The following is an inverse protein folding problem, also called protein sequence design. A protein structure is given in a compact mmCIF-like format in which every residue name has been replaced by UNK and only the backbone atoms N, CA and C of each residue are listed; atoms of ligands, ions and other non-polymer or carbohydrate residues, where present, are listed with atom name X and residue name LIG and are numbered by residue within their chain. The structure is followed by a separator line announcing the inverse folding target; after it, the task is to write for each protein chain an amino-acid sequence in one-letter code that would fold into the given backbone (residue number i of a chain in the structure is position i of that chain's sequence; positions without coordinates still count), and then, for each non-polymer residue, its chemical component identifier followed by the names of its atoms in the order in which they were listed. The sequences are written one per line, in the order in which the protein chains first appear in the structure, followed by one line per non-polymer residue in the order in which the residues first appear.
data_IF_795241770349
#
_entry.id   IF_795241770349
#
_cell.length_a   1.000
_cell.length_b   1.000
_cell.length_c   1.000
_cell.angle_alpha   90.00
_cell.angle_beta   90.00
_cell.angle_gamma   90.00
#
_symmetry.space_group_name_H-M   'P 1'
#
loop_
_entity.id
_entity.type
_entity.pdbx_description
1 polymer ?
#
# COMPACT_ATOMS: atom_id res chain seq x y z
N UNK A 1 -16.39 -24.60 -2.73
CA UNK A 1 -16.78 -23.22 -2.36
C UNK A 1 -15.92 -22.21 -2.74
N UNK A 2 -16.61 -21.57 -3.52
CA UNK A 2 -17.04 -20.41 -4.80
C UNK A 2 -16.45 -19.22 -4.18
N UNK A 3 -15.69 -18.29 -5.30
CA UNK A 3 -15.32 -16.91 -4.88
C UNK A 3 -16.65 -16.22 -3.76
N UNK A 4 -16.06 -15.74 -2.82
CA UNK A 4 -16.93 -15.09 -1.47
C UNK A 4 -16.94 -13.61 -2.20
N UNK A 5 -18.22 -13.12 -3.28
CA UNK A 5 -18.85 -12.04 -3.18
C UNK A 5 -18.04 -10.76 -2.86
N UNK A 6 -17.92 -10.71 -1.61
CA UNK A 6 -17.17 -9.50 -0.92
C UNK A 6 -16.14 -8.78 -1.19
N UNK A 7 -14.88 -9.67 -1.58
CA UNK A 7 -13.79 -8.94 -1.82
C UNK A 7 -14.09 -8.04 -3.09
N UNK A 8 -14.60 -8.75 -4.24
CA UNK A 8 -15.07 -8.12 -5.33
C UNK A 8 -15.55 -6.79 -5.51
N UNK A 9 -16.93 -7.09 -4.39
CA UNK A 9 -17.43 -6.11 -4.40
C UNK A 9 -17.26 -4.91 -3.46
N UNK A 10 -15.53 -5.50 -2.42
CA UNK A 10 -14.96 -3.95 -2.28
C UNK A 10 -14.25 -3.35 -3.37
N UNK A 11 -13.69 -4.32 -4.66
CA UNK A 11 -12.91 -3.90 -5.85
C UNK A 11 -14.32 -2.66 -6.30
N UNK A 12 -15.07 -3.16 -6.42
CA UNK A 12 -16.36 -2.85 -7.13
C UNK A 12 -16.84 -1.46 -6.75
N UNK A 13 -17.08 -1.30 -5.43
CA UNK A 13 -17.79 -0.60 -4.62
C UNK A 13 -16.18 0.41 -4.59
N UNK A 14 -15.35 0.21 -4.60
CA UNK A 14 -13.98 1.57 -4.85
C UNK A 14 -14.06 2.27 -6.18
N UNK A 15 -14.07 1.33 -7.42
CA UNK A 15 -14.47 2.07 -8.70
C UNK A 15 -15.83 2.66 -8.65
N UNK A 16 -16.75 2.04 -8.03
CA UNK A 16 -18.20 3.12 -8.21
C UNK A 16 -18.39 4.36 -7.46
N UNK A 17 -17.53 4.33 -6.27
CA UNK A 17 -17.18 5.37 -5.32
C UNK A 17 -16.14 6.30 -6.19
N UNK A 18 -15.52 6.03 -6.95
CA UNK A 18 -14.82 6.96 -7.58
C UNK A 18 -14.77 7.02 -9.20
N UNK A 19 -16.04 6.84 -9.53
CA UNK A 19 -16.62 6.65 -11.03
C UNK A 19 -16.25 8.35 -11.66
N UNK A 20 -16.68 9.38 -10.91
CA UNK A 20 -16.66 10.80 -10.88
C UNK A 20 -15.77 11.14 -11.54
N UNK A 21 -14.14 10.76 -11.13
CA UNK A 21 -12.86 11.03 -10.73
C UNK A 21 -12.35 10.04 -12.44
N UNK A 22 -11.17 10.98 -13.14
CA UNK A 22 -10.86 10.59 -14.20
C UNK A 22 -10.56 8.88 -14.58
N UNK A 23 -10.37 8.44 -15.65
CA UNK A 23 -9.50 7.31 -15.83
C UNK A 23 -8.46 7.35 -14.80
N UNK A 24 -7.95 5.81 -14.46
CA UNK A 24 -6.72 5.83 -13.45
C UNK A 24 -6.17 5.12 -14.64
N UNK A 25 -4.37 4.91 -14.78
CA UNK A 25 -3.52 4.22 -15.14
C UNK A 25 -4.04 2.75 -15.22
N UNK A 26 -4.13 1.94 -14.11
CA UNK A 26 -4.68 0.66 -14.13
C UNK A 26 -5.76 0.47 -13.18
N UNK A 27 -6.74 0.47 -13.67
CA UNK A 27 -8.25 0.35 -13.54
C UNK A 27 -8.78 -1.18 -13.28
N UNK A 28 -9.76 -1.51 -12.38
CA UNK A 28 -10.36 -2.76 -12.33
C UNK A 28 -11.73 -2.56 -13.01
N UNK A 29 -11.76 -3.67 -14.09
CA UNK A 29 -12.62 -3.92 -14.87
C UNK A 29 -14.25 -4.79 -14.23
N UNK A 30 -14.92 -4.40 -13.42
CA UNK A 30 -15.71 -5.21 -12.43
C UNK A 30 -16.75 -6.28 -13.34
N UNK A 31 -16.93 -6.11 -14.70
CA UNK A 31 -17.51 -7.20 -15.24
C UNK A 31 -16.43 -8.33 -16.03
N UNK A 32 -15.64 -8.28 -15.98
CA UNK A 32 -14.47 -9.02 -16.61
C UNK A 32 -13.80 -9.66 -15.39
N UNK A 33 -13.84 -9.13 -14.50
CA UNK A 33 -12.88 -9.20 -12.80
C UNK A 33 -11.12 -9.24 -13.66
N UNK A 34 -11.09 -8.28 -14.35
CA UNK A 34 -9.82 -8.31 -14.96
C UNK A 34 -9.00 -6.51 -14.55
N UNK A 35 -7.90 -6.50 -14.07
CA UNK A 35 -7.09 -5.26 -14.15
C UNK A 35 -6.36 -4.95 -15.86
N UNK A 36 -7.23 -3.69 -16.08
CA UNK A 36 -6.69 -3.03 -17.32
C UNK A 36 -5.89 -1.91 -17.62
N UNK A 37 -4.62 -2.22 -18.30
CA UNK A 37 -4.04 -1.14 -18.07
C UNK A 37 -4.39 -0.16 -18.87
N UNK A 38 -4.76 0.84 -18.98
CA UNK A 38 -5.30 2.40 -19.52
C UNK A 38 -4.23 2.83 -20.83
N UNK A 39 -3.39 2.97 -21.62
CA UNK A 39 -2.78 3.30 -22.82
C UNK A 39 -2.75 4.82 -22.93
N UNK A 40 -1.49 5.35 -22.85
CA UNK A 40 -1.85 7.05 -22.89
C UNK A 40 -2.60 7.44 -23.73
N UNK A 41 -3.18 8.09 -23.37
CA UNK A 41 -4.43 8.51 -24.11
C UNK A 41 -4.74 9.79 -23.84
N UNK A 42 -6.01 10.56 -24.66
CA UNK A 42 -6.71 11.95 -24.17
C UNK A 42 -7.47 11.51 -22.44
N UNK A 43 -7.52 10.12 -22.78
CA UNK A 43 -8.45 9.84 -21.16
C UNK A 43 -7.83 10.04 -19.89
N UNK A 44 -6.83 9.86 -19.82
CA UNK A 44 -5.77 10.26 -18.85
C UNK A 44 -4.70 11.52 -18.48
N UNK A 45 -5.63 12.37 -19.27
CA UNK A 45 -4.95 13.83 -18.83
C UNK A 45 -5.55 14.32 -17.78
N UNK A 46 -6.53 14.37 -17.46
CA UNK A 46 -7.37 14.53 -16.27
C UNK A 46 -6.56 14.03 -14.87
N UNK A 47 -6.33 12.71 -14.80
CA UNK A 47 -5.35 12.08 -14.41
C UNK A 47 -4.10 12.90 -13.89
N UNK A 48 -3.34 13.43 -14.92
CA UNK A 48 -2.31 14.10 -14.88
C UNK A 48 -2.58 14.78 -14.56
N UNK A 49 -3.54 16.01 -14.57
CA UNK A 49 -3.26 17.14 -14.17
C UNK A 49 -3.78 17.13 -12.57
N UNK A 50 -4.88 16.25 -11.92
CA UNK A 50 -4.77 15.98 -10.84
C UNK A 50 -3.67 15.14 -10.02
N UNK A 51 -2.46 14.46 -10.65
CA UNK A 51 -1.33 14.40 -10.13
C UNK A 51 -0.52 15.35 -9.85
N UNK A 52 -0.55 16.30 -11.14
CA UNK A 52 0.06 17.82 -11.41
C UNK A 52 -0.09 18.33 -10.00
N UNK A 53 -1.47 18.81 -10.14
CA UNK A 53 -2.25 19.12 -8.64
C UNK A 53 -1.64 18.85 -7.42
N UNK A 54 -1.88 17.32 -7.22
CA UNK A 54 -1.28 17.38 -5.62
C UNK A 54 -0.10 17.75 -5.26
N UNK A 55 0.83 17.11 -6.90
CA UNK A 55 2.56 17.87 -6.62
C UNK A 55 2.55 19.50 -6.40
N UNK A 56 1.55 20.39 -6.86
CA UNK A 56 2.03 21.59 -7.11
C UNK A 56 1.46 22.30 -5.68
N UNK A 57 0.23 21.59 -5.35
CA UNK A 57 -0.70 22.37 -4.16
C UNK A 57 -0.40 21.70 -3.22
N UNK A 58 0.23 20.52 -3.40
CA UNK A 58 0.38 19.79 -1.32
C UNK A 58 1.91 19.54 -1.47
N UNK A 59 2.39 18.87 -2.02
CA UNK A 59 3.74 18.34 -2.19
C UNK A 59 4.47 19.56 -2.15
N UNK A 60 4.80 20.39 -2.79
CA UNK A 60 5.91 21.40 -3.30
C UNK A 60 5.73 22.72 -1.59
N UNK A 61 4.77 22.91 -1.63
CA UNK A 61 4.18 24.21 -0.27
C UNK A 61 5.04 23.05 0.61
N UNK A 62 4.23 21.94 1.27
CA UNK A 62 5.32 21.74 2.07
C UNK A 62 6.60 20.93 1.81
N UNK A 63 6.80 20.78 0.94
CA UNK A 63 8.55 20.43 1.00
C UNK A 63 9.59 22.24 1.58
N UNK A 64 8.72 22.86 0.74
CA UNK A 64 9.31 24.66 0.72
C UNK A 64 9.51 24.94 2.17
N UNK A 65 8.35 24.68 3.10
CA UNK A 65 7.74 25.08 4.64
C UNK A 65 9.41 23.99 5.26
N UNK A 66 8.80 22.80 4.82
CA UNK A 66 9.89 21.65 5.72
C UNK A 66 11.68 22.24 5.59
N UNK A 67 11.88 22.47 3.98
CA UNK A 67 13.38 22.98 4.16
C UNK A 67 13.29 24.55 4.76
N UNK A 68 12.61 25.39 5.14
CA UNK A 68 12.60 26.38 5.55
C UNK A 68 12.76 26.43 6.86
N UNK A 69 12.10 25.37 7.58
CA UNK A 69 12.20 25.48 9.32
C UNK A 69 13.38 24.97 9.26
N UNK A 70 13.60 23.46 8.91
CA UNK A 70 15.28 22.82 9.11
C UNK A 70 16.40 23.96 8.66
N UNK A 71 15.84 24.62 7.72
CA UNK A 71 17.28 26.13 7.55
C UNK A 71 17.20 26.93 8.81
N UNK A 72 16.02 27.20 9.35
CA UNK A 72 15.92 28.05 10.31
C UNK A 72 15.56 29.40 9.94
N UNK A 73 14.81 29.91 8.48
CA UNK A 73 14.35 30.48 8.34
C UNK A 73 13.37 31.17 8.88
N UNK A 74 12.35 30.31 9.19
CA UNK A 74 11.00 30.28 10.00
C UNK A 74 10.97 29.37 11.31
N UNK A 75 10.07 29.99 12.53
CA UNK A 75 9.88 28.99 13.29
C UNK A 75 7.93 28.99 13.05
N UNK A 76 7.71 28.33 12.08
CA UNK A 76 6.77 27.33 12.19
C UNK A 76 6.18 26.77 13.46
N UNK A 77 4.70 27.08 14.32
CA UNK A 77 4.83 26.19 15.55
C UNK A 77 4.79 24.62 15.47
N UNK A 78 5.09 23.94 16.30
CA UNK A 78 5.27 22.31 16.21
C UNK A 78 4.02 21.71 15.42
N UNK A 79 2.73 22.23 15.78
CA UNK A 79 1.61 21.80 15.67
C UNK A 79 1.22 21.77 13.51
N UNK A 80 1.80 23.04 13.32
CA UNK A 80 1.61 23.18 11.93
C UNK A 80 2.81 22.43 11.36
N UNK A 81 3.68 22.32 12.01
CA UNK A 81 4.91 21.62 11.14
C UNK A 81 4.62 20.46 11.10
N UNK A 82 3.83 19.50 12.34
CA UNK A 82 3.36 18.15 12.34
C UNK A 82 2.51 17.99 11.15
N UNK A 83 1.06 18.75 10.92
CA UNK A 83 0.69 18.43 9.99
C UNK A 83 1.05 18.83 8.73
N UNK A 84 2.23 19.58 8.51
CA UNK A 84 2.82 19.62 6.98
C UNK A 84 3.44 18.76 6.60
N UNK A 85 4.46 18.39 7.86
CA UNK A 85 5.39 16.98 7.50
C UNK A 85 4.41 15.74 7.22
N UNK A 86 3.16 15.64 7.73
CA UNK A 86 2.28 14.44 7.48
C UNK A 86 1.82 14.38 6.21
N UNK A 87 1.21 15.41 5.55
CA UNK A 87 0.85 16.51 4.37
C UNK A 87 1.65 15.85 3.16
N UNK A 88 2.92 16.42 3.58
CA UNK A 88 4.41 16.47 2.86
C UNK A 88 4.86 14.85 2.44
N UNK A 89 4.54 14.12 3.45
CA UNK A 89 5.12 11.67 3.20
C UNK A 89 3.71 11.29 2.37
N UNK A 90 2.67 11.74 2.86
CA UNK A 90 1.48 11.06 2.48
C UNK A 90 1.14 11.71 0.96
N UNK A 91 1.62 12.89 0.68
CA UNK A 91 1.65 13.51 -0.88
C UNK A 91 2.75 12.63 -1.98
N UNK A 92 3.92 12.77 -1.07
CA UNK A 92 5.07 12.32 -1.82
C UNK A 92 4.74 10.94 -1.92
N UNK A 93 4.03 10.13 -1.44
CA UNK A 93 3.97 8.79 -1.29
C UNK A 93 2.83 8.07 -2.43
N UNK A 94 1.84 9.56 -2.59
CA UNK A 94 0.77 9.72 -3.83
C UNK A 94 1.60 9.64 -4.67
N UNK A 95 2.60 10.59 -5.07
CA UNK A 95 2.62 11.14 -5.69
C UNK A 95 4.12 10.04 -6.97
N UNK A 96 4.81 9.10 -5.79
CA UNK A 96 5.78 8.01 -6.13
C UNK A 96 4.83 7.11 -6.60
N UNK A 97 4.00 6.63 -5.50
CA UNK A 97 3.03 5.59 -5.97
C UNK A 97 1.80 5.78 -7.46
N UNK A 98 1.63 6.95 -7.46
CA UNK A 98 1.05 7.28 -9.24
C UNK A 98 2.23 6.61 -10.26
N UNK A 99 3.20 7.48 -10.04
CA UNK A 99 4.13 7.14 -11.06
C UNK A 99 4.42 6.00 -11.02
N UNK A 100 4.54 4.92 -9.71
CA UNK A 100 5.05 3.26 -9.84
C UNK A 100 3.76 3.02 -10.74
N UNK A 101 2.51 3.03 -10.43
CA UNK A 101 0.78 2.40 -11.27
C UNK A 101 1.21 2.60 -12.57
N UNK A 102 1.99 4.14 -13.38
CA UNK A 102 1.71 4.46 -14.60
C UNK A 102 2.83 4.00 -15.47
N UNK A 103 4.11 3.51 -14.87
CA UNK A 103 5.45 3.24 -15.49
C UNK A 103 4.73 1.53 -15.74
N UNK A 104 4.38 0.99 -14.11
CA UNK A 104 4.52 -0.26 -14.13
C UNK A 104 3.23 -1.27 -14.09
N UNK A 105 1.95 -0.57 -14.54
CA UNK A 105 1.17 -1.08 -14.60
C UNK A 105 1.12 -1.94 -15.94
N UNK A 106 1.70 -2.15 -16.44
CA UNK A 106 1.82 -3.11 -17.77
C UNK A 106 1.99 -4.85 -17.12
N UNK A 107 3.24 -4.39 -16.51
CA UNK A 107 3.40 -5.96 -15.56
C UNK A 107 2.63 -6.43 -14.49
N UNK A 108 1.59 -5.52 -14.13
CA UNK A 108 0.67 -5.42 -12.93
C UNK A 108 -0.59 -6.61 -13.46
N UNK A 109 -0.98 -5.91 -14.33
CA UNK A 109 -2.41 -6.49 -15.13
C UNK A 109 -2.31 -7.69 -15.34
N UNK A 110 -1.25 -8.35 -15.97
CA UNK A 110 -1.26 -9.72 -16.62
C UNK A 110 -0.90 -10.72 -15.53
N UNK A 111 -0.40 -10.28 -14.40
CA UNK A 111 -0.42 -10.91 -13.33
C UNK A 111 -1.33 -11.21 -12.48
N UNK A 112 -2.68 -10.09 -12.10
CA UNK A 112 -3.72 -10.16 -11.59
C UNK A 112 -4.49 -11.48 -12.28
N UNK A 113 -4.42 -10.82 -13.95
CA UNK A 113 -5.02 -12.31 -14.42
C UNK A 113 -4.70 -13.74 -14.37
N UNK A 114 -3.38 -13.73 -14.40
CA UNK A 114 -3.14 -14.75 -14.14
C UNK A 114 -3.30 -15.52 -13.27
N UNK A 115 -3.52 -14.59 -12.24
CA UNK A 115 -3.32 -15.55 -10.60
C UNK A 115 -5.02 -15.22 -10.37
N UNK A 116 -6.00 -14.65 -11.47
CA UNK A 116 -7.20 -15.06 -11.22
C UNK A 116 -7.96 -16.20 -11.98
N UNK A 117 -7.26 -16.60 -12.74
CA UNK A 117 -6.62 -18.66 -13.54
C UNK A 117 -6.82 -19.07 -12.98
N UNK A 118 -5.64 -19.12 -11.59
CA UNK A 118 -5.13 -20.31 -10.90
C UNK A 118 -6.21 -20.62 -9.62
N UNK A 119 -6.95 -19.66 -9.18
CA UNK A 119 -7.30 -19.94 -8.06
C UNK A 119 -9.24 -19.60 -8.04
N UNK A 120 -9.50 -21.31 -7.89
CA UNK A 120 -10.62 -21.74 -7.85
C UNK A 120 -11.32 -22.12 -6.15
N UNK A 121 -10.82 -21.55 -5.34
CA UNK A 121 -11.51 -21.30 -3.90
C UNK A 121 -10.90 -20.30 -2.63
N UNK A 122 -11.97 -19.66 -2.16
CA UNK A 122 -11.50 -18.48 -1.51
C UNK A 122 -12.50 -18.45 -0.31
N UNK A 123 -12.26 -17.90 0.75
CA UNK A 123 -12.86 -17.49 2.31
C UNK A 123 -12.67 -15.60 1.91
N UNK A 124 -13.93 -15.20 2.99
CA UNK A 124 -14.21 -13.54 3.30
C UNK A 124 -13.77 -13.01 4.16
N UNK A 125 -13.27 -11.65 3.92
CA UNK A 125 -12.35 -11.00 4.94
C UNK A 125 -13.74 -9.61 4.98
N UNK A 126 -14.09 -9.77 6.25
CA UNK A 126 -15.18 -7.86 6.48
C UNK A 126 -14.42 -7.12 6.22
N UNK A 127 -12.75 -7.19 7.21
CA UNK A 127 -11.79 -5.91 7.36
C UNK A 127 -11.59 -5.10 5.99
N UNK A 128 -11.75 -5.85 5.18
CA UNK A 128 -11.25 -4.52 3.71
C UNK A 128 -12.46 -3.95 3.40
N UNK A 129 -13.90 -4.18 3.45
CA UNK A 129 -14.93 -2.60 3.38
C UNK A 129 -15.09 -2.12 4.29
N UNK A 130 -14.55 -2.52 5.58
CA UNK A 130 -14.40 -1.24 6.48
C UNK A 130 -13.04 -0.38 6.51
N UNK A 131 -11.89 -0.33 5.77
CA UNK A 131 -11.29 0.09 5.31
C UNK A 131 -11.35 1.43 4.44
N UNK A 132 -11.87 0.16 2.83
CA UNK A 132 -12.23 1.27 2.24
C UNK A 132 -13.31 2.19 2.27
N UNK A 133 -14.54 1.89 2.99
CA UNK A 133 -15.21 3.07 3.37
C UNK A 133 -15.21 4.03 4.26
N UNK A 134 -13.36 3.82 5.02
CA UNK A 134 -13.58 4.74 6.05
C UNK A 134 -12.76 5.80 4.73
N UNK A 135 -11.91 5.36 3.52
CA UNK A 135 -11.02 5.88 2.81
C UNK A 135 -12.23 6.72 1.84
N UNK A 136 -13.55 5.91 1.98
CA UNK A 136 -14.38 6.85 0.88
C UNK A 136 -14.79 8.29 1.61
N UNK A 137 -14.99 7.89 2.51
CA UNK A 137 -15.73 8.93 3.49
C UNK A 137 -14.43 10.29 4.33
N UNK A 138 -13.28 9.82 3.99
CA UNK A 138 -12.08 11.29 4.42
C UNK A 138 -12.49 12.32 3.55
N UNK A 139 -12.32 12.29 2.49
CA UNK A 139 -12.09 13.28 1.04
C UNK A 139 -13.24 14.38 1.26
N UNK A 140 -14.38 13.61 1.85
CA UNK A 140 -15.99 14.59 1.65
C UNK A 140 -15.33 15.38 3.17
N UNK A 141 -14.97 14.83 4.61
CA UNK A 141 -15.07 15.51 5.42
C UNK A 141 -14.07 16.21 6.01
N UNK A 142 -12.71 16.00 5.83
CA UNK A 142 -11.35 16.52 6.15
C UNK A 142 -11.06 17.62 4.96
N UNK A 143 -11.12 17.82 4.25
CA UNK A 143 -10.21 19.04 3.51
C UNK A 143 -11.63 20.36 3.94
N UNK A 144 -12.52 19.95 4.24
CA UNK A 144 -13.46 21.37 4.72
C UNK A 144 -12.74 21.58 6.16
N UNK A 145 -12.12 20.91 7.32
CA UNK A 145 -12.16 20.98 8.24
C UNK A 145 -10.60 21.68 7.82
N UNK A 146 -9.62 21.14 7.06
CA UNK A 146 -8.38 21.82 6.96
C UNK A 146 -8.29 23.04 6.58
N UNK A 147 -9.26 23.59 5.47
CA UNK A 147 -9.82 24.59 4.84
C UNK A 147 -10.46 25.66 6.10
N UNK A 148 -11.43 25.04 7.30
CA UNK A 148 -11.93 25.62 8.25
C UNK A 148 -11.16 26.45 8.73
N UNK A 149 -9.64 25.35 9.18
CA UNK A 149 -8.66 25.60 10.52
C UNK A 149 -7.75 26.50 10.26
N UNK A 150 -8.12 26.65 8.90
CA UNK A 150 -6.78 27.16 7.86
C UNK A 150 -5.09 25.97 8.17
N UNK A 151 -5.17 25.20 8.01
CA UNK A 151 -3.88 24.35 8.42
C UNK A 151 -3.32 23.55 7.16
N UNK A 152 -4.36 23.47 6.48
CA UNK A 152 -3.99 23.02 4.35
C UNK A 152 -2.48 24.12 4.20
N UNK A 153 -1.71 22.98 3.06
CA UNK A 153 -0.41 23.73 3.25
C UNK A 153 0.01 25.15 2.43
N UNK A 154 -1.18 25.62 1.68
CA UNK A 154 -1.38 26.76 1.08
C UNK A 154 -1.06 27.84 1.43
N UNK A 155 -1.96 28.10 2.67
CA UNK A 155 -2.60 29.05 3.95
C UNK A 155 -1.38 29.09 4.43
N UNK A 156 -0.93 27.69 4.92
CA UNK A 156 0.80 28.18 5.63
C UNK A 156 1.73 28.24 5.11
N UNK A 157 2.12 28.00 3.60
CA UNK A 157 2.64 29.01 2.93
C UNK A 157 2.53 30.03 2.38
N UNK A 158 1.14 30.91 2.42
CA UNK A 158 0.46 31.95 2.08
C UNK A 158 1.61 32.72 3.69
N UNK A 159 1.05 32.14 4.69
CA UNK A 159 0.97 32.81 5.84
C UNK A 159 2.79 33.56 6.53
N UNK A 160 3.53 32.19 6.02
CA UNK A 160 4.89 32.60 6.33
C UNK A 160 5.83 32.72 5.18
N UNK A 161 5.54 32.82 3.97
CA UNK A 161 6.31 33.55 3.05
C UNK A 161 5.77 34.03 1.90
N UNK A 162 4.56 34.27 1.35
CA UNK A 162 4.00 34.92 0.31
C UNK A 162 3.66 36.50 0.89
N UNK A 163 2.80 36.09 2.16
CA UNK A 163 2.30 37.68 2.67
C UNK A 163 3.57 38.57 1.94
N UNK A 164 5.01 37.68 2.37
CA UNK A 164 5.68 39.64 2.22
C UNK A 164 5.74 40.19 0.61
N UNK A 165 4.90 39.34 -0.28
CA UNK A 165 4.75 39.42 -2.00
C UNK A 165 3.88 39.98 -1.96
N UNK A 166 3.16 39.77 -1.36
CA UNK A 166 1.29 40.48 -1.95
C UNK A 166 0.78 40.00 -2.73
N UNK A 167 0.86 38.60 -2.82
CA UNK A 167 0.71 37.68 -3.44
C UNK A 167 -1.08 36.52 -3.02
N UNK A 168 -0.98 36.67 -1.37
CA UNK A 168 -2.24 36.47 -0.89
C UNK A 168 -3.14 36.25 -1.30
N UNK A 169 -3.83 37.01 -2.23
CA UNK A 169 -5.80 36.60 -2.83
C UNK A 169 -5.01 35.95 -3.87
N UNK A 170 -4.30 36.18 -4.58
CA UNK A 170 -4.74 34.67 -5.64
C UNK A 170 -4.28 33.05 -5.18
N UNK A 171 -3.43 33.16 -3.60
CA UNK A 171 -3.77 31.82 -2.82
C UNK A 171 -4.92 30.77 -2.97
N UNK A 172 -5.82 31.95 -2.40
CA UNK A 172 -7.02 32.01 -1.87
C UNK A 172 -8.15 31.43 -2.65
N UNK A 173 -8.15 31.44 -3.90
CA UNK A 173 -8.47 30.39 -4.98
C UNK A 173 -7.66 29.49 -5.09
N UNK A 174 -6.68 29.44 -5.28
CA UNK A 174 -5.87 28.05 -5.40
C UNK A 174 -6.34 26.87 -3.53
N UNK A 175 -6.41 27.48 -2.94
CA UNK A 175 -6.76 26.52 -2.01
C UNK A 175 -8.04 25.56 -2.35
N UNK A 176 -9.27 26.22 -2.83
CA UNK A 176 -9.99 25.17 -3.21
C UNK A 176 -9.56 24.05 -4.33
N UNK A 177 -8.51 23.69 -4.80
CA UNK A 177 -7.93 23.00 -5.37
C UNK A 177 -7.28 21.96 -4.39
N UNK A 178 -7.26 22.40 -3.30
CA UNK A 178 -6.87 21.32 -2.06
C UNK A 178 -7.76 20.58 -1.69
N UNK A 179 -9.21 19.96 -2.48
CA UNK A 179 -10.16 19.42 -2.25
C UNK A 179 -9.94 18.36 -3.22
N UNK A 180 -9.80 18.67 -4.41
CA UNK A 180 -9.32 17.83 -5.37
C UNK A 180 -8.13 16.76 -5.21
N UNK A 181 -6.79 17.40 -4.55
CA UNK A 181 -5.81 16.59 -4.23
C UNK A 181 -5.45 15.75 -3.10
N UNK A 182 -7.17 15.53 -2.30
CA UNK A 182 -7.38 14.73 -0.85
C UNK A 182 -8.36 13.79 -1.65
N UNK A 183 -9.14 13.98 -2.90
CA UNK A 183 -9.87 13.00 -3.06
C UNK A 183 -8.31 12.04 -4.09
N UNK A 184 -7.59 12.49 -4.31
CA UNK A 184 -6.60 12.07 -5.42
C UNK A 184 -6.09 11.00 -4.23
N UNK A 185 -5.22 11.80 -3.27
CA UNK A 185 -4.81 10.64 -2.07
C UNK A 185 -5.78 9.90 -1.58
N UNK A 186 -7.41 9.58 -1.72
CA UNK A 186 -7.96 8.91 -0.75
C UNK A 186 -8.02 7.79 -1.59
N UNK A 187 -8.37 7.99 -3.33
CA UNK A 187 -7.88 7.44 -4.35
C UNK A 187 -7.19 6.16 -4.23
N UNK A 188 -6.15 6.85 -4.22
CA UNK A 188 -4.38 6.29 -4.47
C UNK A 188 -4.61 5.27 -3.54
N UNK A 189 -4.64 5.74 -2.24
CA UNK A 189 -4.67 4.90 -0.90
C UNK A 189 -6.12 3.54 -1.26
N UNK A 190 -7.01 3.82 -1.71
CA UNK A 190 -7.59 2.57 -1.52
C UNK A 190 -7.80 1.83 -2.67
N UNK A 191 -7.08 2.42 -3.51
CA UNK A 191 -6.61 1.35 -4.81
C UNK A 191 -5.55 0.49 -4.18
N UNK A 192 -4.57 1.44 -3.99
CA UNK A 192 -3.32 0.60 -3.67
C UNK A 192 -3.18 -0.89 -2.53
N UNK A 193 -4.40 -0.51 -1.74
CA UNK A 193 -4.51 -1.01 0.37
C UNK A 193 -5.54 -2.46 -1.09
N UNK A 194 -6.66 -2.05 -1.48
CA UNK A 194 -7.07 -3.16 -1.99
C UNK A 194 -6.63 -3.98 -3.38
N UNK A 195 -5.86 -3.47 -3.97
CA UNK A 195 -5.10 -4.25 -5.17
C UNK A 195 -3.92 -5.31 -4.44
N UNK A 196 -3.35 -4.55 -3.11
CA UNK A 196 -1.88 -5.34 -2.43
C UNK A 196 -3.11 -6.51 -1.69
N UNK A 197 -4.09 -6.26 -1.08
CA UNK A 197 -4.61 -7.40 -0.15
C UNK A 197 -5.07 -8.45 -1.45
N UNK A 198 -6.07 -8.20 -2.40
CA UNK A 198 -6.34 -9.31 -3.31
C UNK A 198 -4.93 -9.70 -4.05
N UNK A 199 -3.95 -9.06 -4.36
CA UNK A 199 -2.47 -10.01 -4.86
C UNK A 199 -2.55 -11.43 -3.71
N UNK A 200 -2.05 -10.47 -2.85
CA UNK A 200 -1.51 -11.64 -1.80
C UNK A 200 -2.04 -12.84 -1.18
N UNK A 201 -3.54 -12.09 -1.27
CA UNK A 201 -4.58 -13.43 -1.07
C UNK A 201 -4.58 -14.26 -2.15
N UNK A 202 -4.88 -13.86 -3.52
CA UNK A 202 -4.72 -14.23 -4.62
C UNK A 202 -3.67 -15.96 -4.43
N UNK A 203 -2.37 -15.22 -4.28
CA UNK A 203 -0.77 -15.97 -4.07
C UNK A 203 -0.99 -17.15 -2.90
N UNK A 204 -1.66 -16.43 -1.56
CA UNK A 204 -2.11 -17.24 -0.55
C UNK A 204 -2.86 -18.49 -0.91
N UNK A 205 -4.05 -18.36 -1.58
CA UNK A 205 -4.69 -19.50 -1.97
C UNK A 205 -4.46 -20.47 -2.77
N UNK A 206 -3.65 -20.21 -4.06
CA UNK A 206 -2.75 -21.03 -4.57
C UNK A 206 -1.67 -21.90 -3.82
N UNK A 207 -1.62 -21.35 -3.16
CA UNK A 207 -0.32 -22.02 -1.94
C UNK A 207 -1.12 -22.77 -1.62
N UNK A 208 -2.19 -22.50 -0.73
CA UNK A 208 -3.05 -23.06 0.23
C UNK A 208 -3.57 -24.73 -0.59
N UNK A 209 -3.99 -24.16 -2.20
CA UNK A 209 -4.40 -25.01 -2.64
C UNK A 209 -2.83 -26.14 -2.79
N UNK A 210 -2.10 -25.77 -3.58
CA UNK A 210 -0.61 -26.58 -3.20
C UNK A 210 0.11 -27.14 -2.43
N UNK A 211 -0.39 -26.62 -0.93
CA UNK A 211 -0.38 -26.98 0.00
C UNK A 211 -0.93 -28.57 0.59
N UNK A 212 -2.80 -28.74 0.10
CA UNK A 212 -3.55 -29.24 -0.12
C UNK A 212 -3.05 -30.70 -1.27
N UNK A 213 -2.43 -30.08 -2.14
CA UNK A 213 -1.96 -31.47 -3.10
C UNK A 213 -0.98 -31.93 -2.88
N UNK A 214 0.59 -31.45 -2.06
CA UNK A 214 1.46 -31.73 -1.42
C UNK A 214 1.45 -33.24 -0.83
N UNK A 215 0.59 -33.23 -0.58
CA UNK A 215 0.52 -35.31 0.64
C UNK A 215 0.48 -36.26 0.10
N UNK A 216 -0.25 -35.74 -1.40
CA UNK A 216 -0.60 -36.65 -2.47
C UNK A 216 0.18 -36.85 -3.54
N UNK A 217 1.93 -36.08 -3.56
CA UNK A 217 2.66 -36.31 -4.68
C UNK A 217 3.09 -37.72 -4.73
N UNK A 218 3.07 -38.21 -4.00
CA UNK A 218 3.94 -40.19 -3.21
C UNK A 218 2.72 -40.74 -4.55
N UNK A 219 1.38 -40.49 -4.54
CA UNK A 219 0.63 -41.64 -4.82
C UNK A 219 0.30 -41.88 -6.50
N UNK A 220 0.56 -40.20 -7.18
CA UNK A 220 0.35 -40.53 -8.61
C UNK A 220 1.44 -40.02 -9.33
N UNK A 221 2.19 -39.86 -10.41
CA UNK A 221 2.91 -38.81 -11.24
C UNK A 221 2.14 -38.13 -11.39
N UNK A 222 0.66 -37.93 -12.24
CA UNK A 222 0.34 -36.69 -12.84
C UNK A 222 -0.04 -35.54 -11.67
N UNK A 223 -0.44 -36.11 -10.58
CA UNK A 223 -0.35 -35.31 -8.95
C UNK A 223 0.35 -34.54 -8.84
N UNK A 224 1.54 -34.94 -9.10
CA UNK A 224 2.92 -34.14 -8.62
C UNK A 224 3.90 -33.34 -9.66
N UNK A 225 3.51 -34.08 -10.93
CA UNK A 225 3.85 -33.02 -11.91
C UNK A 225 2.77 -31.91 -12.25
N UNK A 226 1.47 -31.79 -12.20
CA UNK A 226 0.35 -30.63 -12.00
C UNK A 226 0.92 -29.90 -10.77
N UNK A 227 1.02 -30.60 -9.79
CA UNK A 227 1.30 -29.46 -8.42
C UNK A 227 2.79 -29.05 -8.82
N UNK A 228 3.61 -29.74 -9.56
CA UNK A 228 4.84 -28.89 -9.80
C UNK A 228 4.86 -27.54 -10.81
N UNK A 229 3.85 -28.10 -11.78
CA UNK A 229 3.77 -26.93 -12.74
C UNK A 229 2.74 -25.69 -12.12
N UNK A 230 1.53 -26.14 -11.33
CA UNK A 230 1.31 -24.96 -10.98
C UNK A 230 2.53 -23.88 -9.85
N UNK A 231 2.91 -24.70 -9.23
CA UNK A 231 4.46 -23.89 -8.63
C UNK A 231 5.56 -23.29 -9.06
N UNK A 232 5.82 -24.24 -10.56
CA UNK A 232 6.84 -23.37 -11.18
C UNK A 232 5.66 -21.84 -12.10
N UNK A 233 4.38 -21.94 -12.41
CA UNK A 233 3.75 -20.91 -12.90
C UNK A 233 3.95 -19.75 -11.80
N UNK A 234 3.33 -20.43 -10.70
CA UNK A 234 3.53 -18.96 -9.74
C UNK A 234 4.93 -18.21 -9.23
N UNK A 235 5.75 -19.23 -9.52
CA UNK A 235 7.55 -18.90 -9.21
C UNK A 235 7.41 -17.72 -10.52
N UNK A 236 7.17 -18.49 -11.93
CA UNK A 236 7.20 -17.34 -13.03
C UNK A 236 6.73 -16.14 -13.02
N UNK A 237 5.53 -16.18 -12.67
CA UNK A 237 4.51 -14.87 -12.64
C UNK A 237 5.07 -13.76 -11.09
N UNK A 238 5.70 -14.31 -10.16
CA UNK A 238 5.67 -13.50 -8.89
C UNK A 238 7.16 -13.09 -9.45
N UNK A 239 8.46 -13.98 -10.27
CA UNK A 239 9.20 -13.32 -11.05
C UNK A 239 9.21 -12.36 -11.76
N UNK A 240 8.05 -12.12 -12.75
CA UNK A 240 7.63 -11.22 -13.25
C UNK A 240 7.08 -9.91 -13.51
N UNK A 241 6.70 -9.73 -12.04
CA UNK A 241 6.49 -8.60 -11.22
C UNK A 241 7.68 -8.29 -10.15
N UNK A 242 8.45 -8.99 -9.69
CA UNK A 242 9.83 -8.87 -8.78
C UNK A 242 9.92 -7.50 -8.70
N UNK A 243 10.24 -6.66 -9.57
CA UNK A 243 10.67 -5.31 -9.79
C UNK A 243 9.12 -4.12 -8.61
N UNK A 244 8.56 -4.34 -9.19
CA UNK A 244 7.01 -3.52 -9.09
C UNK A 244 6.56 -3.77 -7.58
N UNK A 245 7.05 -5.16 -7.26
CA UNK A 245 6.54 -5.91 -6.06
C UNK A 245 7.36 -5.30 -5.24
N UNK A 246 9.03 -5.05 -5.35
CA UNK A 246 10.45 -4.94 -4.46
C UNK A 246 9.62 -3.78 -3.72
N UNK A 247 9.53 -2.60 -4.90
CA UNK A 247 9.52 -1.19 -5.17
C UNK A 247 8.49 -0.92 -4.16
N UNK A 248 7.13 -1.15 -4.43
CA UNK A 248 5.62 -1.33 -3.86
C UNK A 248 5.91 -1.32 -2.15
N UNK A 249 6.27 -3.25 -2.06
CA UNK A 249 6.41 -2.80 -1.04
C UNK A 249 7.26 -2.02 0.12
N UNK A 250 8.56 -1.85 -0.03
CA UNK A 250 9.15 -0.79 0.38
C UNK A 250 8.79 0.78 0.58
N UNK A 251 8.15 1.05 -0.22
CA UNK A 251 7.16 2.64 -0.55
C UNK A 251 5.86 2.28 0.49
N UNK A 252 5.61 1.19 0.97
CA UNK A 252 4.53 0.92 1.50
C UNK A 252 4.89 0.98 3.28
N UNK A 253 5.71 0.35 3.18
CA UNK A 253 6.28 -0.07 4.47
C UNK A 253 7.06 1.17 5.03
N UNK A 254 7.84 1.96 4.51
CA UNK A 254 8.23 3.22 4.28
C UNK A 254 7.53 4.50 4.98
N UNK A 255 6.45 4.40 4.03
CA UNK A 255 4.93 5.51 4.41
C UNK A 255 4.52 4.81 5.58
N UNK A 256 4.12 3.57 5.57
CA UNK A 256 3.02 3.13 7.12
C UNK A 256 4.15 3.34 8.12
N UNK A 257 5.63 3.37 8.15
CA UNK A 257 6.22 3.99 9.34
C UNK A 257 6.59 5.12 9.86
N UNK A 258 7.19 6.03 8.63
CA UNK A 258 6.49 7.20 8.64
C UNK A 258 5.56 7.97 8.99
N UNK A 259 4.12 7.55 8.90
CA UNK A 259 2.63 8.00 8.87
C UNK A 259 2.69 7.60 10.09
N UNK A 260 2.76 6.35 10.58
CA UNK A 260 2.13 5.67 11.69
C UNK A 260 3.21 6.70 13.00
N UNK A 261 4.26 6.81 12.96
CA UNK A 261 4.84 7.37 14.00
C UNK A 261 4.76 8.99 13.91
N UNK A 262 4.25 9.83 12.75
CA UNK A 262 3.53 10.60 12.78
C UNK A 262 2.16 11.00 13.46
N UNK A 263 1.31 10.26 13.14
CA UNK A 263 -0.13 10.14 13.67
C UNK A 263 -0.37 9.85 15.11
N UNK A 264 0.67 9.15 15.70
CA UNK A 264 1.13 8.58 17.19
C UNK A 264 1.24 10.03 17.31
N UNK A 265 2.30 10.29 17.39
CA UNK A 265 2.65 11.89 18.07
C UNK A 265 2.13 13.17 18.04
N UNK A 266 1.18 13.00 16.85
CA UNK A 266 0.55 13.90 17.13
C UNK A 266 -1.32 13.59 17.70
N UNK A 267 -1.61 12.62 17.61
CA UNK A 267 -2.45 12.26 18.47
C UNK A 267 -2.06 12.02 20.49
N UNK A 268 -0.94 11.60 20.72
CA UNK A 268 -0.67 11.43 21.90
C UNK A 268 0.05 13.01 22.46
N UNK A 269 0.73 13.81 21.79
CA UNK A 269 1.10 15.24 22.27
C UNK A 269 0.15 16.57 22.37
N UNK A 270 -0.41 16.63 21.07
CA UNK A 270 -0.91 17.68 20.47
C UNK A 270 -3.06 17.89 20.54
N UNK A 271 -3.02 16.54 21.90
CA UNK A 271 -4.75 16.35 21.78
C UNK A 271 -5.35 17.72 22.17
N UNK A 272 -4.44 18.74 23.35
CA UNK A 272 -4.85 20.68 23.48
C UNK A 272 -4.78 21.18 22.67
N UNK A 273 -3.94 21.14 21.44
CA UNK A 273 -3.65 22.40 20.98
C UNK A 273 -4.26 21.92 19.73
N UNK A 274 -5.12 20.79 19.04
CA UNK A 274 -5.54 21.39 17.73
C UNK A 274 -7.04 20.97 17.80
N UNK A 275 -7.50 21.77 17.29
CA UNK A 275 -8.78 21.56 17.11
C UNK A 275 -10.33 20.63 17.13
N UNK A 276 -11.00 20.44 18.26
CA UNK A 276 -11.69 19.54 17.42
C UNK A 276 -12.81 20.28 16.46
N UNK A 277 -12.89 19.27 15.50
CA UNK A 277 -13.32 18.01 15.24
C UNK A 277 -11.99 17.33 14.54
N UNK A 278 -10.83 18.48 14.16
CA UNK A 278 -10.08 18.11 13.36
C UNK A 278 -8.41 17.22 14.05
N UNK A 279 -8.66 16.97 15.53
CA UNK A 279 -8.22 16.21 16.20
C UNK A 279 -8.60 14.32 16.33
N UNK A 280 -9.54 14.41 15.36
CA UNK A 280 -10.30 13.27 15.72
C UNK A 280 -9.66 12.41 14.31
N UNK A 281 -8.80 13.08 13.36
CA UNK A 281 -8.57 12.45 12.16
C UNK A 281 -7.28 11.60 12.44
N UNK A 282 -6.43 12.18 13.78
CA UNK A 282 -5.50 11.77 13.92
C UNK A 282 -5.68 10.34 14.66
N UNK A 283 -6.04 9.96 15.44
CA UNK A 283 -6.64 8.69 16.27
C UNK A 283 -6.96 7.92 15.19
N UNK A 284 -7.74 8.29 14.30
CA UNK A 284 -8.93 7.43 13.40
C UNK A 284 -7.63 6.77 12.19
N UNK A 285 -6.78 8.11 11.76
CA UNK A 285 -5.85 7.78 10.64
C UNK A 285 -4.75 6.77 11.64
N UNK A 286 -4.36 6.79 12.46
CA UNK A 286 -3.26 6.02 13.66
C UNK A 286 -3.89 4.95 13.81
N UNK A 287 -5.35 4.45 13.58
CA UNK A 287 -6.12 3.29 13.96
C UNK A 287 -6.22 2.66 12.50
N UNK A 288 -6.34 3.01 11.17
CA UNK A 288 -6.39 2.72 9.96
C UNK A 288 -5.14 2.12 9.71
N UNK A 289 -4.06 2.77 9.74
CA UNK A 289 -2.46 2.42 9.17
C UNK A 289 -1.99 1.11 10.31
N UNK A 290 -2.92 1.28 11.78
CA UNK A 290 -2.17 0.25 12.81
C UNK A 290 -2.76 -0.88 12.09
N UNK A 291 -4.17 -0.86 11.36
CA UNK A 291 -5.35 -1.90 10.91
C UNK A 291 -4.46 -2.77 9.78
N UNK A 292 -4.29 -1.57 8.81
CA UNK A 292 -3.59 -1.97 7.72
C UNK A 292 -2.19 -2.88 7.46
N UNK A 293 -1.52 -2.24 8.61
CA UNK A 293 -0.27 -3.23 8.73
C UNK A 293 -0.57 -4.44 9.30
N UNK A 294 -1.60 -4.61 10.36
CA UNK A 294 -1.99 -5.93 11.04
C UNK A 294 -2.07 -6.95 10.31
N UNK A 295 -2.75 -6.37 9.02
CA UNK A 295 -3.79 -7.14 8.56
C UNK A 295 -2.43 -7.44 7.20
N UNK A 296 -1.58 -6.67 6.26
CA UNK A 296 -1.17 -7.03 5.16
C UNK A 296 0.19 -7.57 5.77
N UNK A 297 0.36 -7.22 6.65
CA UNK A 297 2.33 -7.87 6.86
C UNK A 297 1.96 -9.40 6.92
N UNK A 298 1.38 -9.66 8.13
CA UNK A 298 1.33 -10.58 8.24
C UNK A 298 0.74 -11.78 7.15
N UNK A 299 0.02 -11.42 6.14
CA UNK A 299 -0.48 -11.46 4.73
C UNK A 299 0.76 -11.91 4.64
N UNK A 300 1.61 -10.82 3.81
CA UNK A 300 2.96 -11.06 2.76
C UNK A 300 3.74 -12.40 3.61
N UNK A 301 4.10 -12.18 4.67
CA UNK A 301 4.90 -13.33 5.55
C UNK A 301 4.51 -14.49 4.90
N UNK A 302 3.25 -14.67 5.43
CA UNK A 302 2.49 -16.12 5.52
C UNK A 302 2.74 -16.53 3.74
N UNK A 303 2.94 -16.05 2.65
CA UNK A 303 2.98 -16.13 1.33
C UNK A 303 4.88 -17.25 2.15
N UNK A 304 5.76 -16.64 2.49
CA UNK A 304 6.73 -17.21 2.60
C UNK A 304 6.86 -18.37 3.28
N UNK A 305 6.34 -18.15 4.26
CA UNK A 305 6.44 -19.41 5.36
C UNK A 305 5.58 -20.74 5.32
N UNK A 306 4.44 -20.25 4.55
CA UNK A 306 3.81 -21.34 3.86
C UNK A 306 4.14 -21.92 2.68
N UNK A 307 4.98 -22.03 2.59
CA UNK A 307 5.79 -22.39 0.80
C UNK A 307 6.77 -23.37 1.39
N UNK A 308 7.53 -22.40 2.08
CA UNK A 308 8.57 -23.59 2.78
C UNK A 308 7.75 -24.80 3.56
N UNK A 309 6.90 -24.51 4.34
CA UNK A 309 6.76 -25.90 4.70
C UNK A 309 5.87 -26.86 4.25
N UNK A 310 5.48 -26.39 2.76
CA UNK A 310 5.54 -27.25 1.58
C UNK A 310 6.30 -27.79 0.62
N UNK A 311 7.53 -26.93 0.98
CA UNK A 311 8.85 -27.55 0.46
C UNK A 311 8.90 -28.86 1.17
N UNK A 312 8.99 -29.01 2.97
CA UNK A 312 9.40 -29.67 3.96
C UNK A 312 8.58 -30.55 3.57
N UNK A 313 7.07 -30.76 3.51
CA UNK A 313 6.17 -31.78 3.07
C UNK A 313 6.39 -32.08 2.03
N UNK A 314 6.74 -32.13 0.81
CA UNK A 314 7.78 -32.31 -0.16
C UNK A 314 8.83 -33.44 -0.09
N UNK A 315 10.00 -32.99 0.84
CA UNK A 315 11.01 -33.41 1.31
C UNK A 315 10.75 -34.58 2.08
N UNK A 316 9.85 -34.64 3.07
CA UNK A 316 9.02 -35.75 3.59
C UNK A 316 8.28 -36.97 2.55
N UNK A 317 7.70 -36.73 1.66
CA UNK A 317 7.13 -37.12 0.90
C UNK A 317 7.43 -38.35 0.15
N UNK A 318 9.13 -37.32 -0.23
CA UNK A 318 9.98 -38.34 -1.29
C UNK A 318 10.46 -39.62 -0.70
N UNK A 319 10.52 -39.76 0.42
CA UNK A 319 10.48 -41.22 1.40
C UNK A 319 9.71 -42.09 1.06
N UNK A 320 8.53 -41.77 1.01
CA UNK A 320 7.38 -42.65 0.67
C UNK A 320 7.54 -43.24 -1.04
N UNK A 321 8.14 -42.38 -1.57
CA UNK A 321 8.04 -42.71 -3.32
C UNK A 321 8.82 -43.83 -3.68
N UNK A 322 8.51 -44.61 -4.51
CA UNK A 322 9.73 -45.73 -5.02
C UNK A 322 11.05 -45.37 -5.48
N UNK A 323 12.06 -46.07 -5.21
CA UNK A 323 13.78 -45.53 -5.81
C UNK A 323 13.84 -45.21 -6.89
N UNK A 324 13.37 -45.62 -7.78
CA UNK A 324 13.39 -45.32 -8.99
C UNK A 324 12.96 -44.13 -9.54
N UNK A 325 11.24 -43.12 -8.90
CA UNK A 325 11.25 -42.37 -9.02
C UNK A 325 11.69 -41.30 -8.55
N UNK A 326 12.66 -41.69 -6.93
CA UNK A 326 12.57 -40.84 -5.97
C UNK A 326 13.83 -39.92 -6.17
N UNK A 327 14.60 -40.40 -7.59
CA UNK A 327 15.81 -39.44 -7.70
C UNK A 327 15.58 -38.54 -8.63
N UNK A 328 14.44 -38.83 -9.33
CA UNK A 328 14.42 -37.65 -10.42
C UNK A 328 13.35 -36.35 -9.61
N UNK A 329 12.55 -36.60 -8.84
CA UNK A 329 11.70 -35.92 -8.06
C UNK A 329 12.81 -35.32 -6.84
N UNK A 330 13.58 -35.61 -6.32
CA UNK A 330 14.64 -34.86 -5.71
C UNK A 330 15.45 -33.91 -6.50
N UNK A 331 15.78 -34.42 -7.34
CA UNK A 331 15.98 -33.46 -8.25
C UNK A 331 15.63 -32.02 -8.31
N UNK A 332 14.26 -32.47 -8.96
CA UNK A 332 13.46 -31.05 -9.14
C UNK A 332 12.63 -30.59 -7.91
N UNK A 333 12.75 -31.05 -6.96
CA UNK A 333 12.39 -30.44 -5.66
C UNK A 333 13.58 -29.38 -5.01
N UNK A 334 15.02 -30.33 -5.50
CA UNK A 334 16.42 -29.05 -4.73
C UNK A 334 16.15 -28.15 -5.78
N UNK A 335 15.85 -28.39 -6.71
CA UNK A 335 15.72 -26.98 -7.84
C UNK A 335 15.04 -26.11 -7.83
N UNK A 336 13.72 -26.08 -7.15
CA UNK A 336 12.54 -25.44 -6.70
C UNK A 336 12.97 -24.61 -5.75
N UNK A 337 13.22 -22.97 -6.16
CA UNK A 337 13.11 -21.94 -5.32
C UNK A 337 11.82 -21.65 -4.08
N UNK A 338 12.30 -21.55 -2.82
CA UNK A 338 11.30 -21.35 -2.23
C UNK A 338 11.09 -19.42 -2.86
N UNK A 339 9.71 -19.67 -2.69
CA UNK A 339 8.62 -17.84 -3.21
C UNK A 339 8.86 -17.05 -2.25
N UNK A 340 10.16 -16.01 -2.45
CA UNK A 340 10.61 -15.15 -1.60
C UNK A 340 9.60 -13.83 -2.14
N UNK A 341 9.41 -13.16 -1.29
CA UNK A 341 8.78 -11.57 -1.64
C UNK A 341 9.87 -10.82 -0.62
N UNK A 342 10.71 -9.89 -1.22
CA UNK A 342 11.36 -8.77 -0.55
C UNK A 342 10.58 -7.84 -0.15
N UNK A 343 11.89 -6.78 0.04
CA UNK A 343 11.47 -5.45 0.22
C UNK A 343 12.95 -4.66 -0.62
N UNK A 344 12.58 -3.76 -2.00
CA UNK A 344 13.62 -3.50 -2.45
C UNK A 344 13.78 -1.99 -3.42
N UNK A 345 14.56 -1.29 -3.56
CA UNK A 345 14.33 -0.32 -4.48
C UNK A 345 14.80 -0.78 -6.15
N UNK A 346 14.37 -0.51 -7.05
CA UNK A 346 14.28 -1.29 -8.03
C UNK A 346 14.98 -2.62 -8.39
N UNK A 347 16.36 -2.31 -8.86
CA UNK A 347 16.79 -4.23 -8.62
C UNK A 347 17.47 -4.39 -7.68
N UNK A 348 17.29 -3.60 -6.31
CA UNK A 348 18.34 -4.18 -5.32
C UNK A 348 17.43 -4.16 -4.57
N UNK A 349 17.54 -5.59 -3.70
CA UNK A 349 16.81 -5.88 -2.78
C UNK A 349 17.54 -5.68 -1.54
N UNK A 350 16.49 -4.89 -0.45
CA UNK A 350 17.27 -4.53 0.93
C UNK A 350 16.97 -5.86 2.06
N UNK A 351 15.81 -6.20 1.32
CA UNK A 351 15.58 -7.62 2.82
C UNK A 351 14.41 -8.41 2.37
N UNK A 352 14.36 -9.84 2.65
CA UNK A 352 13.20 -10.83 2.99
C UNK A 352 11.81 -10.03 3.84
N UNK A 353 10.93 -10.25 3.35
CA UNK A 353 9.81 -10.33 4.33
C UNK A 353 9.59 -11.62 5.04
N UNK A 354 10.53 -11.90 6.32
CA UNK A 354 10.42 -13.01 7.05
C UNK A 354 9.44 -12.74 8.50
N UNK A 355 9.08 -13.42 9.39
CA UNK A 355 8.40 -13.44 10.59
C UNK A 355 9.29 -12.43 11.36
N UNK A 356 10.94 -12.32 11.45
CA UNK A 356 11.43 -11.37 11.93
C UNK A 356 10.93 -9.91 11.70
N UNK A 357 10.70 -9.85 10.76
CA UNK A 357 10.73 -8.75 9.90
C UNK A 357 9.35 -8.12 10.48
N UNK A 358 8.37 -8.69 10.99
CA UNK A 358 7.42 -7.99 11.52
C UNK A 358 7.40 -7.82 13.35
N UNK A 359 8.25 -8.37 13.71
CA UNK A 359 8.40 -8.13 15.20
C UNK A 359 9.75 -6.76 15.13
N UNK A 360 10.80 -6.36 14.51
CA UNK A 360 11.27 -5.98 13.87
C UNK A 360 10.62 -4.59 13.46
N UNK A 361 9.87 -4.74 12.39
CA UNK A 361 8.92 -3.22 12.25
C UNK A 361 8.35 -2.69 13.15
N UNK A 362 7.28 -3.74 14.23
CA UNK A 362 6.65 -2.90 15.16
C UNK A 362 7.35 -2.83 16.69
N UNK A 363 9.01 -3.33 16.54
CA UNK A 363 9.38 -2.09 17.35
C UNK A 363 10.32 -1.32 17.27
N UNK A 364 10.44 -1.03 15.72
CA UNK A 364 11.10 0.19 15.48
C UNK A 364 9.89 1.13 15.16
N UNK A 365 8.87 0.64 14.69
CA UNK A 365 7.84 2.07 14.77
C UNK A 365 7.26 2.32 16.50
N UNK A 366 7.52 1.73 17.38
CA UNK A 366 7.33 1.95 18.94
C UNK A 366 8.28 2.82 19.58
N UNK A 367 9.79 2.15 19.29
CA UNK A 367 10.52 3.03 19.41
C UNK A 367 11.07 4.31 19.09
N UNK A 368 10.64 4.59 17.59
CA UNK A 368 10.78 5.74 17.09
C UNK A 368 9.70 6.75 17.31
N UNK A 369 8.47 5.82 17.88
CA UNK A 369 7.46 6.72 18.01
C UNK A 369 7.97 7.03 19.79
N UNK A 370 8.02 6.58 20.58
CA UNK A 370 8.80 6.90 21.75
C UNK A 370 9.74 7.81 22.24
N UNK A 371 10.89 7.87 21.20
CA UNK A 371 12.17 8.77 21.01
C UNK A 371 11.34 10.33 20.46
N UNK A 372 10.14 10.21 19.22
CA UNK A 372 9.62 11.21 19.29
C UNK A 372 9.00 12.22 20.46
N UNK A 373 8.32 11.32 20.75
CA UNK A 373 7.40 11.79 22.20
C UNK A 373 8.68 12.35 23.32
N UNK A 374 10.00 11.86 23.12
CA UNK A 374 10.51 12.54 24.47
C UNK A 374 11.67 13.58 23.77
N UNK A 375 11.55 13.95 22.22
CA UNK A 375 12.63 14.89 21.54
C UNK A 375 12.37 16.14 22.09
N UNK A 376 11.18 16.46 21.91
CA UNK A 376 10.84 17.98 22.86
C UNK A 376 9.82 18.28 24.04
N UNK A 377 10.42 18.91 24.87
CA UNK A 377 9.39 19.66 25.76
C UNK A 377 8.46 20.64 25.16
N UNK A 378 7.43 20.69 24.67
CA UNK A 378 6.60 21.39 24.26
C UNK A 378 6.31 22.43 25.45
N UNK A 379 6.74 23.17 25.55
CA UNK A 379 6.92 24.93 26.36
C UNK A 379 5.49 25.38 25.83
N UNK A 380 4.24 25.39 26.86
CA UNK A 380 3.52 25.59 26.60
C UNK A 380 2.48 27.05 26.57
#
# INVERSE_FOLDING_TARGET
MSITPLMWRALERTQNQFQFMATYPIEFDPVKKIYRKNPMSVKLVPWAISVTLLFTVVFVPCAILVIAQVHGFFAIPLTKFAVVAIFLATSGLCCLGDLLAFFMGGEMAPFFETLNQLNDRIISRISLNVVVTAFTLYPYIFPGFFLYTRMDPLCQLEKYILNHYGIGKCVNYLRFLFILTCFQICRFMTICFTTMTMATYLVLSIIKNLDKSATWIWVTERIAKSTFLCHDTLQIVLQATHDPHLTAAALIMFAGLVLSIAFNYVTLKMWHVIPMPLYLFFPGGSLIIAGIIRLLLPMVISVFESDRVIHTKWEGCLQLVAKSRKMGLSKKIKSMQVLRLGSGLLQHEFYYLKKSTKTTYQYVLLSYTISALLSKRVDF
#
